data_IF_243474343089
#
_entry.id   IF_243474343089
#
_cell.length_a   1.000
_cell.length_b   1.000
_cell.length_c   1.000
_cell.angle_alpha   90.00
_cell.angle_beta   90.00
_cell.angle_gamma   90.00
#
_symmetry.space_group_name_H-M   'P 1'
#
loop_
_entity.id
_entity.type
_entity.pdbx_description
1 polymer ?
#
# COMPACT_ATOMS: atom_id res chain seq x y z
N UNK A 1 20.13 12.04 -14.77
CA UNK A 1 18.54 11.62 -14.18
C UNK A 1 18.79 10.87 -12.45
N UNK A 2 19.14 9.84 -12.72
CA UNK A 2 19.31 9.32 -11.52
C UNK A 2 19.60 9.55 -10.31
N UNK A 3 21.09 9.87 -10.13
CA UNK A 3 21.85 10.78 -9.13
C UNK A 3 21.04 12.33 -8.75
N UNK A 4 20.24 12.85 -9.57
CA UNK A 4 19.70 13.75 -9.10
C UNK A 4 18.41 13.61 -8.77
N UNK A 5 17.74 12.59 -8.91
CA UNK A 5 16.36 11.80 -8.31
C UNK A 5 16.61 11.30 -6.38
N UNK A 6 18.57 10.70 -6.07
CA UNK A 6 18.77 10.20 -5.67
C UNK A 6 18.85 10.87 -4.09
N UNK A 7 19.62 12.48 -5.12
CA UNK A 7 20.47 13.54 -3.82
C UNK A 7 18.74 14.42 -4.08
N UNK A 8 17.60 14.40 -4.50
CA UNK A 8 16.60 14.87 -4.11
C UNK A 8 15.54 14.22 -2.92
N UNK A 9 15.82 12.64 -2.93
CA UNK A 9 15.83 11.97 -1.47
C UNK A 9 16.38 11.94 -0.25
N UNK A 10 17.29 12.57 -0.92
CA UNK A 10 18.57 12.71 0.27
C UNK A 10 19.16 11.14 0.68
N UNK A 11 19.20 10.73 -0.57
CA UNK A 11 19.41 9.10 -0.48
C UNK A 11 18.80 8.13 0.67
N UNK A 12 17.44 8.59 1.36
CA UNK A 12 16.57 7.89 1.64
C UNK A 12 15.75 6.95 0.74
N UNK A 13 16.21 5.82 0.70
CA UNK A 13 15.09 4.99 -0.39
C UNK A 13 13.91 3.57 0.60
N UNK A 14 14.13 3.41 2.21
CA UNK A 14 13.41 2.48 2.73
C UNK A 14 12.09 3.22 3.49
N UNK A 15 11.16 3.57 2.05
CA UNK A 15 10.32 3.76 2.80
C UNK A 15 9.18 2.44 2.78
N UNK A 16 8.13 2.62 4.14
CA UNK A 16 7.35 1.45 3.61
C UNK A 16 6.53 1.74 2.98
N UNK A 17 5.85 0.57 2.19
CA UNK A 17 5.30 0.16 1.13
C UNK A 17 3.41 -0.08 1.70
N UNK A 18 2.39 0.26 1.14
CA UNK A 18 1.23 -0.59 1.57
C UNK A 18 1.54 -1.89 1.73
N UNK A 19 2.14 -2.67 0.79
CA UNK A 19 2.52 -4.17 0.57
C UNK A 19 2.91 -5.04 1.94
N UNK A 20 3.71 -3.96 2.61
CA UNK A 20 4.11 -4.68 3.86
C UNK A 20 2.87 -4.96 4.88
N UNK A 21 2.05 -3.52 5.05
CA UNK A 21 0.97 -4.13 5.50
C UNK A 21 -0.25 -4.69 5.26
N UNK A 22 -0.20 -4.65 3.95
CA UNK A 22 -1.47 -5.91 3.19
C UNK A 22 -1.27 -7.37 3.60
N UNK A 23 0.24 -7.70 3.39
CA UNK A 23 0.67 -9.36 3.96
C UNK A 23 0.80 -9.32 5.56
N UNK A 24 0.25 -8.65 5.93
CA UNK A 24 0.33 -8.57 7.46
C UNK A 24 -1.34 -8.44 7.60
N UNK A 25 -1.82 -7.70 7.50
CA UNK A 25 -3.05 -7.59 7.51
C UNK A 25 -4.52 -8.81 7.07
N UNK A 26 -3.81 -9.19 5.59
CA UNK A 26 -4.75 -9.91 5.16
C UNK A 26 -4.37 -11.37 6.10
N UNK A 27 -2.86 -11.85 6.45
CA UNK A 27 -2.62 -13.00 7.39
C UNK A 27 -3.85 -12.69 8.26
N UNK A 28 -3.69 -11.87 9.42
CA UNK A 28 -4.47 -11.62 10.47
C UNK A 28 -6.11 -12.22 10.38
N UNK A 29 -6.32 -11.98 9.23
CA UNK A 29 -7.85 -11.81 8.84
C UNK A 29 -8.05 -13.25 8.34
N UNK A 30 -9.44 -13.50 8.22
CA UNK A 30 -9.77 -14.84 7.85
C UNK A 30 -10.61 -15.26 6.45
N UNK A 31 -9.34 -14.74 5.39
CA UNK A 31 -10.35 -14.34 3.93
C UNK A 31 -10.29 -15.57 3.59
N UNK A 32 -11.18 -15.95 2.25
CA UNK A 32 -11.03 -16.40 1.13
C UNK A 32 -10.48 -16.19 0.09
N UNK A 33 -9.59 -17.00 -1.02
CA UNK A 33 -9.29 -16.53 -1.98
C UNK A 33 -9.60 -15.02 -2.82
N UNK A 34 -11.08 -15.36 -2.86
CA UNK A 34 -11.51 -14.07 -3.51
C UNK A 34 -11.49 -12.91 -2.70
N UNK A 35 -11.50 -12.97 -1.57
CA UNK A 35 -11.75 -11.81 -0.31
C UNK A 35 -10.14 -11.34 -0.64
N UNK A 36 -8.87 -11.76 -0.51
CA UNK A 36 -7.30 -11.72 -0.70
C UNK A 36 -7.05 -11.00 -1.74
N UNK A 37 -8.28 -11.66 -3.48
CA UNK A 37 -8.33 -10.91 -4.39
C UNK A 37 -8.84 -9.54 -4.31
N UNK A 38 -9.62 -9.25 -4.08
CA UNK A 38 -10.71 -8.25 -3.69
C UNK A 38 -9.56 -6.75 -2.68
N UNK A 39 -9.09 -7.47 -1.64
CA UNK A 39 -8.35 -6.25 -1.18
C UNK A 39 -7.27 -6.38 -1.66
N UNK A 40 -6.02 -7.03 -2.51
CA UNK A 40 -5.07 -6.73 -3.38
C UNK A 40 -5.58 -5.27 -4.41
N UNK A 41 -7.08 -5.63 -5.24
CA UNK A 41 -7.81 -4.89 -6.09
C UNK A 41 -7.68 -3.47 -5.28
N UNK A 42 -8.31 -3.47 -4.25
CA UNK A 42 -8.65 -2.15 -4.26
C UNK A 42 -7.56 -1.33 -3.55
N UNK A 43 -6.73 -2.04 -3.10
CA UNK A 43 -4.97 -1.70 -2.61
C UNK A 43 -4.79 -0.73 -4.00
N UNK A 44 -4.56 -1.71 -4.81
CA UNK A 44 -3.91 -1.16 -6.11
C UNK A 44 -4.72 0.41 -7.03
N UNK A 45 -5.76 -0.28 -7.08
CA UNK A 45 -6.81 1.10 -7.21
C UNK A 45 -6.68 2.42 -6.43
N UNK A 46 -6.53 2.06 -5.07
CA UNK A 46 -6.22 3.47 -4.13
C UNK A 46 -4.90 4.19 -4.40
N UNK A 47 -3.61 2.78 -5.39
CA UNK A 47 -2.81 4.01 -5.27
C UNK A 47 -2.74 4.83 -6.56
N UNK A 48 -3.95 4.32 -7.43
CA UNK A 48 -3.90 5.28 -8.74
C UNK A 48 -4.80 6.40 -8.19
N UNK A 49 -5.20 6.78 -7.31
CA UNK A 49 -5.65 7.99 -6.94
C UNK A 49 -4.47 9.02 -6.33
N UNK A 50 -4.67 9.56 -6.62
CA UNK A 50 -3.95 11.04 -6.19
C UNK A 50 -3.92 11.52 -5.02
N UNK A 51 -5.21 11.71 -4.57
CA UNK A 51 -5.61 11.83 -3.29
C UNK A 51 -5.12 10.99 -2.05
N UNK A 52 -4.75 10.00 -2.50
CA UNK A 52 -3.77 8.62 -1.78
C UNK A 52 -2.67 9.23 -0.92
N UNK A 53 -1.85 9.66 -1.15
CA UNK A 53 -0.61 10.37 -0.96
C UNK A 53 -0.81 11.29 0.24
N UNK A 54 -1.68 11.91 0.22
CA UNK A 54 -2.10 12.21 2.03
C UNK A 54 -1.91 11.33 3.27
N UNK A 55 -2.18 10.23 2.80
CA UNK A 55 -2.85 9.18 3.52
C UNK A 55 -1.33 8.51 3.66
N UNK A 56 -0.79 7.48 5.44
CA UNK A 56 -0.08 7.03 5.20
C UNK A 56 -0.53 4.95 4.62
N UNK A 57 0.36 4.69 4.37
CA UNK A 57 0.77 3.54 3.67
C UNK A 57 -0.16 2.15 4.39
N UNK A 58 0.11 2.62 5.50
CA UNK A 58 -0.58 1.19 7.18
C UNK A 58 -2.34 1.88 6.29
N UNK A 59 -2.77 3.21 6.36
CA UNK A 59 -4.37 3.45 6.71
C UNK A 59 -5.00 2.86 4.84
N UNK A 60 -4.13 3.00 4.02
CA UNK A 60 -4.97 2.81 2.92
C UNK A 60 -4.89 0.98 3.45
N UNK A 61 -3.86 0.57 3.27
CA UNK A 61 -4.01 -1.10 3.51
C UNK A 61 -5.26 -2.05 4.19
N UNK A 62 -5.25 -1.14 5.32
CA UNK A 62 -6.64 -1.66 6.41
C UNK A 62 -7.77 -1.29 5.71
N UNK A 63 -7.85 0.11 5.18
CA UNK A 63 -9.20 0.43 4.69
C UNK A 63 -9.27 -0.49 2.94
N UNK A 64 -8.68 -1.39 2.73
CA UNK A 64 -8.83 -1.79 1.59
C UNK A 64 -9.24 -3.29 2.00
N UNK A 65 -8.60 -3.96 3.33
CA UNK A 65 -9.18 -4.74 4.05
C UNK A 65 -10.26 -5.06 4.64
N UNK A 66 -11.16 -3.37 5.21
CA UNK A 66 -12.01 -3.26 5.52
C UNK A 66 -13.54 -3.71 4.41
N UNK A 67 -13.46 -2.77 3.34
CA UNK A 67 -14.13 -2.65 2.19
C UNK A 67 -13.91 -3.66 1.09
N UNK A 68 -12.92 -4.65 1.31
CA UNK A 68 -13.40 -5.75 1.06
C UNK A 68 -14.50 -7.17 1.87
#
# INVERSE_FOLDING_TARGET
MEKTILGRLEWTLTIATPYVFLVHFIKASILDQEMENMVYFLAKLGMMHYANIMYCPSMVAASAVYVA
#
